data_IF_375109894200
#
_entry.id   IF_375109894200
#
_cell.length_a   1.000
_cell.length_b   1.000
_cell.length_c   1.000
_cell.angle_alpha   90.00
_cell.angle_beta   90.00
_cell.angle_gamma   90.00
#
_symmetry.space_group_name_H-M   'P 1'
#
loop_
_entity.id
_entity.type
_entity.pdbx_description
1 polymer ?
#
# COMPACT_ATOMS: atom_id res chain seq x y z
N UNK A 1 17.75 -2.81 21.51
CA UNK A 1 17.50 -2.96 20.64
C UNK A 1 17.51 -2.75 19.21
N UNK A 2 18.19 -4.06 18.31
CA UNK A 2 18.26 -3.48 17.25
C UNK A 2 17.38 -4.52 16.01
N UNK A 3 16.35 -4.06 15.76
CA UNK A 3 15.37 -4.00 14.51
C UNK A 3 16.41 -5.10 13.51
N UNK A 4 16.78 -6.73 13.25
CA UNK A 4 16.90 -7.21 12.33
C UNK A 4 16.53 -6.57 10.94
N UNK A 5 16.79 -6.12 10.21
CA UNK A 5 16.28 -5.89 8.58
C UNK A 5 16.13 -7.39 7.85
N UNK A 6 15.33 -8.16 8.41
CA UNK A 6 15.23 -9.58 7.52
C UNK A 6 15.02 -9.17 5.89
N UNK A 7 16.66 -9.90 5.51
CA UNK A 7 17.22 -10.18 4.21
C UNK A 7 15.38 -10.84 3.27
N UNK A 8 15.20 -9.57 2.96
CA UNK A 8 14.04 -10.41 1.82
C UNK A 8 14.99 -11.03 1.02
N UNK A 9 15.14 -12.23 1.19
CA UNK A 9 15.49 -13.09 -0.48
C UNK A 9 15.17 -12.88 -1.46
N UNK A 10 16.07 -12.34 -2.07
CA UNK A 10 15.83 -11.41 -3.84
C UNK A 10 15.23 -12.43 -4.79
N UNK A 11 15.22 -13.52 -4.53
CA UNK A 11 13.93 -14.62 -4.98
C UNK A 11 12.68 -14.63 -5.16
N UNK A 12 12.40 -14.34 -3.86
CA UNK A 12 10.92 -14.03 -3.76
C UNK A 12 10.40 -12.77 -4.20
N UNK A 13 11.26 -11.15 -4.39
CA UNK A 13 10.60 -10.36 -5.22
C UNK A 13 10.25 -10.35 -6.53
N UNK A 14 11.09 -11.54 -7.45
CA UNK A 14 10.94 -11.47 -8.52
C UNK A 14 9.76 -12.13 -8.70
N UNK A 15 9.40 -13.40 -8.11
CA UNK A 15 8.17 -13.93 -7.90
C UNK A 15 6.76 -13.27 -7.92
N UNK A 16 6.70 -12.45 -7.04
CA UNK A 16 5.97 -11.67 -6.46
C UNK A 16 5.50 -10.72 -7.64
N UNK A 17 6.87 -9.84 -8.03
CA UNK A 17 6.64 -8.80 -9.17
C UNK A 17 5.87 -9.73 -10.51
N UNK A 18 6.47 -10.74 -10.46
CA UNK A 18 5.76 -11.13 -12.26
C UNK A 18 4.41 -11.52 -12.02
N UNK A 19 4.22 -12.32 -10.63
CA UNK A 19 2.32 -11.86 -10.37
C UNK A 19 1.75 -10.97 -10.58
N UNK A 20 2.47 -10.06 -9.46
CA UNK A 20 1.71 -9.09 -10.33
C UNK A 20 1.37 -8.53 -11.77
N UNK A 21 2.17 -8.29 -12.15
CA UNK A 21 2.49 -8.32 -13.99
C UNK A 21 0.88 -8.83 -14.38
N UNK A 22 1.22 -10.20 -14.22
CA UNK A 22 0.48 -11.13 -15.12
C UNK A 22 -1.17 -10.51 -14.56
N UNK A 23 -1.51 -10.96 -13.05
CA UNK A 23 -2.73 -10.21 -12.93
C UNK A 23 -2.87 -8.62 -13.12
N UNK A 24 -1.80 -7.80 -13.42
CA UNK A 24 -2.63 -6.91 -13.62
C UNK A 24 -3.11 -6.50 -15.44
N UNK A 25 -2.10 -7.51 -16.10
CA UNK A 25 -2.83 -7.63 -17.49
C UNK A 25 -4.24 -8.47 -17.31
N UNK A 26 -4.16 -9.49 -16.82
CA UNK A 26 -5.47 -10.16 -16.64
C UNK A 26 -6.39 -9.22 -16.51
N UNK A 27 -6.17 -8.09 -15.45
CA UNK A 27 -7.41 -7.03 -15.07
C UNK A 27 -7.97 -6.42 -16.24
N UNK A 28 -6.73 -5.85 -16.92
CA UNK A 28 -6.65 -4.98 -18.00
C UNK A 28 -7.54 -5.51 -19.28
N UNK A 29 -7.25 -7.03 -19.56
CA UNK A 29 -8.10 -7.45 -20.87
C UNK A 29 -9.20 -7.84 -20.58
N UNK A 30 -9.47 -8.40 -19.03
CA UNK A 30 -10.75 -9.19 -18.80
C UNK A 30 -11.90 -8.30 -17.86
N UNK A 31 -11.58 -6.93 -18.22
CA UNK A 31 -11.97 -6.05 -17.21
C UNK A 31 -12.55 -6.24 -15.70
N UNK A 32 -11.16 -6.83 -15.47
CA UNK A 32 -11.71 -7.80 -13.91
C UNK A 32 -11.16 -5.96 -12.77
N UNK A 33 -12.46 -6.25 -11.64
CA UNK A 33 -11.82 -5.56 -10.64
C UNK A 33 -10.24 -6.24 -10.23
N UNK A 34 -9.61 -4.75 -10.26
CA UNK A 34 -8.31 -5.70 -9.61
C UNK A 34 -8.28 -5.80 -7.97
N UNK A 35 -7.38 -6.73 -7.36
CA UNK A 35 -7.67 -7.02 -5.75
C UNK A 35 -7.03 -5.81 -4.73
N UNK A 36 -6.13 -4.48 -5.60
CA UNK A 36 -5.65 -2.95 -4.83
C UNK A 36 -6.25 -2.33 -6.07
N UNK A 37 -7.02 -1.42 -5.78
CA UNK A 37 -7.79 -0.47 -6.90
C UNK A 37 -6.72 0.98 -6.68
N UNK A 38 -7.04 1.77 -7.16
CA UNK A 38 -6.81 3.22 -7.04
C UNK A 38 -7.12 3.90 -5.20
N UNK A 39 -8.38 3.77 -4.91
CA UNK A 39 -9.75 3.72 -3.76
C UNK A 39 -8.70 3.42 -2.69
N UNK A 40 -8.09 1.86 -2.87
CA UNK A 40 -7.66 1.46 -2.18
C UNK A 40 -5.95 2.30 -1.78
N UNK A 41 -5.42 2.67 -2.85
CA UNK A 41 -4.09 3.67 -2.65
C UNK A 41 -4.45 4.75 -2.23
N UNK A 42 -5.49 5.40 -2.51
CA UNK A 42 -5.75 6.79 -1.87
C UNK A 42 -5.79 6.63 -0.27
N UNK A 43 -6.70 5.41 0.28
CA UNK A 43 -6.98 5.55 1.57
C UNK A 43 -5.56 5.37 1.95
N UNK A 44 -4.37 4.52 1.72
CA UNK A 44 -3.16 4.40 2.22
C UNK A 44 -2.24 6.00 2.41
N UNK A 45 -2.46 6.62 1.15
CA UNK A 45 -2.01 7.72 1.17
C UNK A 45 -2.79 8.86 2.24
N UNK A 46 -3.81 8.93 2.33
CA UNK A 46 -4.64 9.87 3.58
C UNK A 46 -4.18 9.09 4.76
N UNK A 47 -4.21 8.09 4.89
CA UNK A 47 -3.54 7.75 5.92
C UNK A 47 -1.98 8.06 6.56
N UNK A 48 -1.27 8.04 5.81
CA UNK A 48 0.00 8.29 5.89
C UNK A 48 0.06 10.12 6.09
N UNK A 49 -0.93 10.89 5.78
CA UNK A 49 -0.74 12.04 5.71
C UNK A 49 -0.93 12.47 6.96
N UNK A 50 -2.50 11.98 7.10
CA UNK A 50 -2.75 12.53 8.74
C UNK A 50 -1.67 11.65 10.01
N UNK A 51 -0.74 10.56 9.84
CA UNK A 51 0.11 9.76 10.64
C UNK A 51 1.05 11.13 10.93
N UNK A 52 1.52 11.55 9.56
CA UNK A 52 2.89 12.85 9.16
C UNK A 52 2.02 14.01 10.17
N UNK A 53 1.46 14.41 9.68
CA UNK A 53 0.29 15.85 10.86
C UNK A 53 0.41 15.39 12.34
N UNK A 54 -0.33 13.89 12.57
CA UNK A 54 0.30 13.90 14.04
C UNK A 54 1.41 13.57 14.65
N UNK A 55 2.57 12.98 14.07
CA UNK A 55 3.53 13.63 14.19
C UNK A 55 4.23 14.76 14.44
N UNK A 56 4.16 16.03 13.64
CA UNK A 56 3.93 17.38 14.05
C UNK A 56 3.40 17.82 15.01
N UNK A 57 1.93 17.27 15.19
CA UNK A 57 1.67 18.06 16.16
C UNK A 57 2.07 17.45 17.77
N UNK A 58 3.04 16.70 18.21
CA UNK A 58 3.07 15.78 18.93
C UNK A 58 2.35 14.49 19.41
N UNK A 59 1.82 14.20 18.31
CA UNK A 59 1.51 12.40 18.57
C UNK A 59 0.00 12.52 18.61
N UNK A 60 -0.64 13.40 18.43
CA UNK A 60 -2.38 13.60 18.38
C UNK A 60 -3.08 13.15 17.70
N UNK A 61 -4.16 12.15 17.56
CA UNK A 61 -4.96 11.64 17.29
C UNK A 61 -5.66 12.75 15.85
N UNK A 62 -5.36 12.22 14.76
CA UNK A 62 -6.07 13.01 13.35
C UNK A 62 -7.20 12.32 12.56
N UNK A 63 -8.33 12.79 12.63
CA UNK A 63 -9.16 11.68 11.99
C UNK A 63 -9.17 12.13 10.66
N UNK A 64 -9.30 10.96 10.09
CA UNK A 64 -9.54 10.64 8.58
C UNK A 64 -11.03 10.54 8.53
N UNK A 65 -11.61 11.36 7.43
CA UNK A 65 -12.76 11.78 6.94
C UNK A 65 -13.13 10.27 6.32
N UNK A 66 -14.92 9.66 6.41
CA UNK A 66 -14.72 8.56 5.48
C UNK A 66 -15.44 9.29 3.85
N UNK A 67 -14.90 8.87 3.03
CA UNK A 67 -14.94 8.95 1.88
C UNK A 67 -15.58 8.20 1.05
N UNK A 68 -16.68 7.91 0.49
CA UNK A 68 -16.90 7.19 -0.65
C UNK A 68 -16.13 6.96 -2.31
#
# INVERSE_FOLDING_TARGET
MTVSAAAISVGCLAESFKQECAHFIECVSGGKRPLIDGHSGMRVVRILEAATQSLKRGGVAIELGTQD
#
